data_IF_105327988980
#
_entry.id   IF_105327988980
#
_cell.length_a   1.000
_cell.length_b   1.000
_cell.length_c   1.000
_cell.angle_alpha   90.00
_cell.angle_beta   90.00
_cell.angle_gamma   90.00
#
_symmetry.space_group_name_H-M   'P 1'
#
loop_
_entity.id
_entity.type
_entity.pdbx_description
1 polymer ?
#
# COMPACT_ATOMS: atom_id res chain seq x y z
N UNK A 1 -66.41 -45.02 -35.75
CA UNK A 1 -65.30 -44.62 -34.79
C UNK A 1 -64.63 -43.22 -34.59
N UNK A 2 -65.25 -42.29 -33.78
CA UNK A 2 -64.39 -41.06 -34.20
C UNK A 2 -63.48 -40.90 -32.55
N UNK A 3 -62.54 -40.31 -32.40
CA UNK A 3 -61.60 -40.09 -30.57
C UNK A 3 -60.91 -39.25 -31.38
N UNK A 4 -61.14 -38.34 -30.04
CA UNK A 4 -60.61 -36.21 -30.40
C UNK A 4 -59.69 -36.41 -29.68
N UNK A 5 -59.04 -35.26 -30.82
CA UNK A 5 -57.97 -34.80 -30.19
C UNK A 5 -57.59 -34.54 -28.57
N UNK A 6 -56.63 -34.51 -27.69
CA UNK A 6 -56.52 -34.05 -26.81
C UNK A 6 -54.87 -33.08 -26.69
N UNK A 7 -54.74 -32.13 -26.70
CA UNK A 7 -53.86 -31.21 -26.49
C UNK A 7 -52.47 -31.02 -25.39
N UNK A 8 -52.09 -31.80 -24.88
CA UNK A 8 -50.96 -31.38 -23.85
C UNK A 8 -49.89 -29.90 -24.14
N UNK A 9 -50.26 -29.25 -23.49
CA UNK A 9 -49.15 -27.88 -23.19
C UNK A 9 -48.46 -27.96 -23.21
N UNK A 10 -47.46 -26.32 -23.51
CA UNK A 10 -45.99 -26.10 -23.54
C UNK A 10 -45.77 -26.21 -21.78
N UNK A 11 -44.42 -26.11 -21.81
CA UNK A 11 -43.39 -25.58 -20.66
C UNK A 11 -41.97 -25.26 -21.81
N UNK A 12 -41.56 -24.17 -21.20
CA UNK A 12 -40.02 -23.94 -21.81
C UNK A 12 -39.29 -24.16 -20.66
N UNK A 13 -38.37 -25.18 -20.83
CA UNK A 13 -37.31 -25.44 -20.46
C UNK A 13 -36.55 -23.97 -20.09
N UNK A 14 -36.10 -23.62 -19.22
CA UNK A 14 -35.40 -22.05 -19.05
C UNK A 14 -34.30 -22.19 -19.20
N UNK A 15 -33.51 -20.75 -19.65
CA UNK A 15 -32.39 -20.56 -20.66
C UNK A 15 -32.18 -20.06 -18.88
N UNK A 16 -31.52 -20.66 -18.44
CA UNK A 16 -30.69 -20.01 -16.82
C UNK A 16 -29.11 -19.98 -17.32
N UNK A 17 -28.44 -20.03 -18.35
CA UNK A 17 -27.40 -19.93 -18.52
C UNK A 17 -26.74 -18.47 -19.00
N UNK A 18 -27.29 -17.14 -18.72
CA UNK A 18 -26.97 -16.05 -19.11
C UNK A 18 -26.43 -14.93 -18.02
N UNK A 19 -26.67 -15.22 -16.65
CA UNK A 19 -26.34 -14.48 -15.42
C UNK A 19 -25.32 -14.74 -15.38
N UNK A 20 -24.53 -15.30 -15.17
CA UNK A 20 -22.71 -15.57 -14.70
C UNK A 20 -21.89 -14.62 -15.73
N UNK A 21 -22.74 -13.78 -16.28
CA UNK A 21 -21.93 -12.79 -17.09
C UNK A 21 -22.22 -11.05 -16.97
N UNK A 22 -23.02 -11.17 -15.78
CA UNK A 22 -23.34 -9.87 -15.47
C UNK A 22 -22.72 -9.60 -13.86
N UNK A 23 -21.92 -10.86 -13.58
CA UNK A 23 -21.70 -10.57 -12.14
C UNK A 23 -19.77 -9.99 -12.13
N UNK A 24 -20.04 -9.08 -12.98
CA UNK A 24 -18.83 -8.51 -13.28
C UNK A 24 -18.33 -7.37 -12.31
N UNK A 25 -17.43 -7.55 -11.95
CA UNK A 25 -16.66 -6.35 -11.23
C UNK A 25 -16.42 -6.66 -9.84
N UNK A 26 -16.48 -7.79 -9.31
CA UNK A 26 -16.09 -8.26 -8.03
C UNK A 26 -14.23 -9.07 -7.81
N UNK A 27 -13.54 -8.62 -7.66
CA UNK A 27 -12.21 -9.33 -7.00
C UNK A 27 -12.62 -10.54 -6.45
N UNK A 28 -12.22 -11.47 -6.28
CA UNK A 28 -12.21 -12.44 -5.64
C UNK A 28 -12.29 -12.53 -4.29
N UNK A 29 -12.84 -12.73 -3.04
CA UNK A 29 -12.79 -12.50 -1.71
C UNK A 29 -11.23 -13.19 -1.44
N UNK A 30 -10.45 -14.05 -2.20
CA UNK A 30 -9.56 -15.04 -1.68
C UNK A 30 -8.16 -13.93 -2.38
N UNK A 31 -8.38 -13.18 -3.32
CA UNK A 31 -7.67 -12.25 -4.27
C UNK A 31 -7.32 -10.78 -3.29
N UNK A 32 -5.99 -10.22 -2.52
CA UNK A 32 -5.52 -9.01 -2.16
C UNK A 32 -5.54 -8.13 -3.26
N UNK A 33 -5.16 -8.47 -4.41
CA UNK A 33 -4.43 -7.79 -5.57
C UNK A 33 -4.33 -8.73 -6.56
N UNK A 34 -4.29 -7.70 -8.16
CA UNK A 34 -4.43 -8.32 -9.19
C UNK A 34 -3.21 -7.32 -10.23
N UNK A 35 -2.19 -7.87 -10.26
CA UNK A 35 -1.12 -7.36 -10.68
C UNK A 35 -0.66 -8.15 -12.40
N UNK A 36 -1.40 -7.64 -13.16
CA UNK A 36 -1.61 -7.94 -15.09
C UNK A 36 -1.94 -9.95 -14.65
N UNK A 37 -1.56 -11.11 -14.53
CA UNK A 37 -1.40 -12.00 -14.86
C UNK A 37 -0.99 -12.93 -13.48
N UNK A 38 -0.62 -11.71 -12.14
CA UNK A 38 -0.59 -12.39 -10.89
C UNK A 38 -1.63 -12.05 -10.25
N UNK A 39 -2.19 -12.95 -9.27
CA UNK A 39 -3.08 -12.84 -8.09
C UNK A 39 -2.10 -12.76 -6.73
N UNK A 40 -2.17 -11.79 -6.18
CA UNK A 40 -2.10 -11.70 -4.64
C UNK A 40 -2.78 -12.14 -3.65
N UNK A 41 -2.74 -13.00 -3.26
CA UNK A 41 -3.79 -13.73 -2.00
C UNK A 41 -3.91 -13.49 -0.91
N UNK A 42 -5.02 -12.96 -0.16
CA UNK A 42 -5.29 -12.37 1.13
C UNK A 42 -4.41 -13.50 2.34
N UNK A 43 -4.35 -14.51 1.89
CA UNK A 43 -3.38 -15.66 2.61
C UNK A 43 -1.85 -14.89 3.10
N UNK A 44 -1.47 -14.58 1.53
CA UNK A 44 -0.11 -14.25 1.22
C UNK A 44 -0.19 -12.87 2.42
N UNK A 45 -0.84 -11.80 2.39
CA UNK A 45 -0.82 -10.54 2.51
C UNK A 45 -0.91 -10.94 4.73
N UNK A 46 -1.97 -11.71 4.89
CA UNK A 46 -2.75 -12.15 6.23
C UNK A 46 -1.18 -12.90 7.12
N UNK A 47 -0.02 -13.67 6.18
CA UNK A 47 0.90 -14.01 6.71
C UNK A 47 2.11 -13.40 6.75
N UNK A 48 1.71 -12.34 6.05
CA UNK A 48 3.18 -11.16 6.37
C UNK A 48 2.53 -10.29 7.76
N UNK A 49 1.68 -9.91 7.70
CA UNK A 49 0.71 -8.68 8.53
C UNK A 49 1.11 -9.53 10.33
N UNK A 50 0.80 -11.15 10.03
CA UNK A 50 1.09 -11.61 11.43
C UNK A 50 2.42 -12.14 11.71
N UNK A 51 3.20 -13.01 11.22
CA UNK A 51 4.55 -12.98 11.46
C UNK A 51 5.32 -11.15 11.71
N UNK A 52 5.03 -10.43 10.94
CA UNK A 52 5.82 -8.68 11.70
C UNK A 52 4.95 -8.34 12.93
N UNK A 53 3.54 -8.44 13.06
CA UNK A 53 2.82 -8.13 14.26
C UNK A 53 3.64 -8.62 15.44
N UNK A 54 3.50 -10.18 15.48
CA UNK A 54 3.51 -11.01 16.57
C UNK A 54 5.13 -10.66 17.00
N UNK A 55 6.52 -9.87 16.28
CA UNK A 55 7.63 -9.63 16.79
C UNK A 55 7.47 -8.36 17.58
N UNK A 56 6.55 -7.21 17.02
CA UNK A 56 5.93 -6.72 17.67
C UNK A 56 5.30 -6.55 19.30
N UNK A 57 4.01 -7.46 19.20
CA UNK A 57 3.44 -7.83 20.38
C UNK A 57 4.19 -8.70 21.51
N UNK A 58 4.89 -9.69 20.96
CA UNK A 58 6.45 -9.95 22.15
C UNK A 58 6.89 -9.09 22.70
N UNK A 59 7.82 -8.47 22.07
CA UNK A 59 8.64 -6.73 22.47
C UNK A 59 7.35 -6.24 23.35
N UNK A 60 6.94 -5.58 23.25
CA UNK A 60 5.43 -4.67 23.83
C UNK A 60 5.30 -5.67 25.08
N UNK A 61 5.15 -7.05 25.56
CA UNK A 61 4.38 -8.27 25.93
C UNK A 61 5.62 -8.02 27.18
N UNK A 62 6.74 -8.41 26.41
CA UNK A 62 8.20 -8.34 27.28
C UNK A 62 8.28 -6.77 27.85
N UNK A 63 8.25 -5.85 27.96
CA UNK A 63 8.29 -4.43 28.21
C UNK A 63 7.37 -4.46 29.27
N UNK A 64 6.19 -4.78 29.25
CA UNK A 64 5.16 -4.44 30.20
C UNK A 64 5.25 -5.26 31.30
N UNK A 65 5.80 -6.72 31.53
CA UNK A 65 6.22 -7.42 31.86
C UNK A 65 7.79 -6.66 32.87
N UNK A 66 7.99 -5.86 32.91
CA UNK A 66 9.48 -5.12 33.43
C UNK A 66 11.06 -5.55 32.45
N UNK A 67 10.67 -5.80 31.36
CA UNK A 67 11.85 -6.63 30.59
C UNK A 67 12.60 -5.03 30.68
N UNK A 68 14.21 -5.72 30.86
CA UNK A 68 14.92 -4.34 30.28
C UNK A 68 15.36 -3.66 28.96
N UNK A 69 15.48 -2.68 28.65
CA UNK A 69 15.25 -2.72 27.02
C UNK A 69 15.21 -1.07 26.75
N UNK A 70 16.08 -0.46 25.95
CA UNK A 70 15.16 0.87 25.12
C UNK A 70 13.20 0.45 24.65
N UNK A 71 12.52 1.53 24.39
CA UNK A 71 11.14 1.55 24.03
C UNK A 71 11.29 0.40 22.92
N UNK A 72 10.49 -0.70 22.56
CA UNK A 72 10.55 -1.37 21.21
C UNK A 72 9.76 -0.78 20.05
N UNK A 73 10.87 -0.59 18.84
CA UNK A 73 10.77 -0.06 17.58
C UNK A 73 9.03 -0.30 17.14
N UNK A 74 8.13 0.52 16.81
CA UNK A 74 6.92 0.37 16.32
C UNK A 74 6.57 -0.15 15.26
N UNK A 75 7.06 -1.80 15.53
CA UNK A 75 6.71 -2.83 14.32
C UNK A 75 5.56 -3.46 14.26
N UNK A 76 4.96 -1.86 13.57
CA UNK A 76 3.08 -2.92 13.54
C UNK A 76 2.96 -2.34 12.56
N UNK A 77 2.29 -3.19 11.49
CA UNK A 77 2.12 -3.69 10.05
C UNK A 77 0.31 -3.61 10.00
N UNK A 78 0.10 -3.24 8.64
CA UNK A 78 -1.32 -3.25 8.19
C UNK A 78 -1.08 -3.79 7.26
N UNK A 79 -2.23 -4.39 6.84
CA UNK A 79 -2.61 -5.29 5.68
C UNK A 79 -3.16 -4.50 4.41
N UNK A 80 -3.13 -2.97 4.53
CA UNK A 80 -3.17 -2.33 3.69
C UNK A 80 -1.88 -1.83 3.12
N UNK A 81 -0.90 -1.43 3.77
CA UNK A 81 0.80 -1.39 3.94
C UNK A 81 1.50 -2.60 3.14
N UNK A 82 0.79 -3.94 3.40
CA UNK A 82 1.46 -4.47 2.56
C UNK A 82 1.12 -4.64 1.75
N UNK A 83 0.17 -4.98 1.08
CA UNK A 83 -0.34 -4.44 -0.52
C UNK A 83 0.14 -3.57 -1.28
N UNK A 84 0.12 -1.98 -0.72
CA UNK A 84 0.81 -1.44 -1.03
C UNK A 84 2.39 -1.31 -1.54
N UNK A 85 3.05 -2.60 -0.12
CA UNK A 85 4.42 -2.52 -0.61
C UNK A 85 4.56 -3.33 -2.25
N UNK A 86 3.57 -4.15 -2.16
CA UNK A 86 3.61 -5.79 -3.27
C UNK A 86 2.74 -4.71 -4.63
N UNK A 87 2.04 -3.86 -4.97
CA UNK A 87 1.99 -2.78 -5.65
C UNK A 87 2.47 -2.30 -6.35
N UNK A 88 3.07 -1.31 -5.46
CA UNK A 88 4.42 -0.32 -5.64
C UNK A 88 5.25 -0.57 -5.94
N UNK A 89 6.16 -1.99 -5.29
CA UNK A 89 7.00 -2.46 -6.07
C UNK A 89 7.05 -3.17 -7.51
N UNK A 90 5.87 -3.49 -7.80
CA UNK A 90 4.96 -3.66 -9.47
C UNK A 90 5.20 -2.90 -10.11
N UNK A 91 4.35 -1.95 -10.12
CA UNK A 91 4.12 -0.47 -11.21
C UNK A 91 5.70 0.20 -10.96
N UNK A 92 6.26 -0.03 -9.97
CA UNK A 92 7.76 0.77 -10.20
C UNK A 92 9.00 0.19 -10.79
N UNK A 93 8.37 -1.13 -10.77
CA UNK A 93 9.62 -2.18 -11.65
C UNK A 93 9.18 -1.54 -13.43
N UNK A 94 8.03 -1.68 -13.53
CA UNK A 94 7.22 -1.29 -14.83
C UNK A 94 7.96 0.23 -15.25
N UNK A 95 7.58 0.90 -14.44
CA UNK A 95 7.53 2.42 -15.16
C UNK A 95 9.60 2.86 -14.64
N UNK A 96 10.46 1.84 -13.90
CA UNK A 96 11.51 1.78 -14.19
C UNK A 96 12.08 1.34 -15.78
N UNK A 97 11.73 0.14 -16.15
CA UNK A 97 11.86 -0.54 -17.36
C UNK A 97 11.45 0.45 -18.52
N UNK A 98 10.04 1.03 -18.52
CA UNK A 98 9.80 2.03 -19.48
C UNK A 98 10.45 3.32 -19.55
N UNK A 99 11.23 4.22 -18.60
CA UNK A 99 11.69 4.76 -18.23
C UNK A 99 13.19 4.73 -18.73
N UNK A 100 13.66 3.20 -18.26
CA UNK A 100 15.08 3.49 -18.33
C UNK A 100 15.60 3.81 -17.93
N UNK A 101 15.49 3.48 -16.39
CA UNK A 101 15.80 3.84 -14.95
C UNK A 101 16.29 3.11 -14.30
N UNK A 102 17.49 2.96 -13.89
CA UNK A 102 17.86 2.12 -13.42
C UNK A 102 17.80 1.79 -11.72
N UNK A 103 17.24 0.80 -11.30
CA UNK A 103 17.04 0.43 -9.87
C UNK A 103 17.88 0.68 -9.25
N UNK A 104 17.85 1.07 -7.75
CA UNK A 104 18.80 1.52 -6.45
C UNK A 104 19.08 0.31 -5.47
N UNK A 105 19.92 -0.73 -5.81
CA UNK A 105 19.79 -1.58 -4.60
C UNK A 105 20.65 -0.88 -3.35
N UNK A 106 20.03 -1.82 -2.35
CA UNK A 106 20.04 -1.14 -0.89
C UNK A 106 20.06 -2.54 -0.21
N UNK A 107 21.02 -2.07 1.22
CA UNK A 107 21.38 -3.22 2.15
C UNK A 107 19.96 -3.49 2.60
N UNK A 108 19.67 -4.33 3.43
CA UNK A 108 18.22 -4.94 4.07
C UNK A 108 18.86 -4.43 5.65
N UNK A 109 20.06 -4.03 5.94
CA UNK A 109 20.69 -4.01 7.10
C UNK A 109 20.17 -2.54 7.95
N UNK A 110 19.65 -1.33 6.69
CA UNK A 110 19.23 -0.20 6.99
C UNK A 110 18.08 -0.15 7.62
N UNK A 111 17.20 -1.40 6.91
CA UNK A 111 15.61 -1.55 7.38
C UNK A 111 15.40 -2.11 8.79
N UNK A 112 16.46 -2.86 9.05
CA UNK A 112 16.80 -4.11 9.91
C UNK A 112 16.44 -3.38 11.51
N UNK A 113 17.70 -2.09 10.95
CA UNK A 113 17.77 -0.94 11.88
C UNK A 113 16.37 -0.58 12.38
N UNK A 114 15.88 0.12 11.03
CA UNK A 114 14.74 1.11 11.62
C UNK A 114 13.65 0.49 12.42
N UNK A 115 13.37 -0.67 11.65
CA UNK A 115 12.09 -1.61 11.90
C UNK A 115 12.01 -2.70 13.30
N UNK A 116 13.88 -2.82 13.67
CA UNK A 116 14.50 -3.79 14.32
C UNK A 116 14.09 -5.57 14.10
N UNK A 117 13.45 -5.28 12.85
CA UNK A 117 13.66 -6.83 12.53
C UNK A 117 15.17 -7.83 12.16
N UNK A 118 14.90 -8.74 12.06
CA UNK A 118 16.20 -9.88 11.41
C UNK A 118 16.39 -9.18 10.12
N UNK A 119 17.75 -9.46 9.18
CA UNK A 119 17.68 -9.04 8.33
C UNK A 119 17.22 -9.68 6.81
N UNK A 120 16.80 -11.55 7.71
CA UNK A 120 15.85 -11.70 6.63
C UNK A 120 14.56 -12.04 6.66
N UNK A 121 13.81 -10.81 7.09
CA UNK A 121 12.63 -10.80 7.64
C UNK A 121 11.44 -10.64 6.67
N UNK A 122 10.85 -11.07 5.77
CA UNK A 122 9.59 -11.25 4.56
C UNK A 122 9.67 -9.82 4.40
N UNK A 123 9.18 -8.70 5.64
CA UNK A 123 8.34 -7.75 5.53
C UNK A 123 9.81 -6.88 5.21
N UNK A 124 10.66 -6.75 5.89
CA UNK A 124 12.18 -5.90 4.95
C UNK A 124 12.30 -6.44 4.16
N UNK A 125 11.80 -7.37 3.14
CA UNK A 125 12.60 -7.83 1.50
C UNK A 125 11.45 -7.03 0.85
N UNK A 126 9.89 -7.18 1.55
CA UNK A 126 8.54 -5.76 0.75
C UNK A 126 9.43 -4.59 0.91
N UNK A 127 9.77 -4.00 2.27
CA UNK A 127 10.50 -2.89 2.09
C UNK A 127 11.36 -2.22 1.26
N UNK A 128 13.00 -2.98 1.05
CA UNK A 128 13.74 -3.34 0.31
C UNK A 128 13.28 -3.10 -1.34
N UNK A 129 12.30 -4.26 -1.76
CA UNK A 129 11.98 -4.28 -2.91
C UNK A 129 11.23 -2.71 -3.40
N UNK A 130 10.37 -2.60 -2.57
CA UNK A 130 9.66 -1.53 -3.12
C UNK A 130 10.62 -0.05 -2.85
N UNK A 131 11.71 -0.16 -2.07
CA UNK A 131 12.43 1.31 -2.21
C UNK A 131 13.46 0.98 -3.20
N UNK A 132 13.92 0.30 -3.50
CA UNK A 132 14.78 0.02 -5.09
C UNK A 132 14.34 0.65 -6.33
N UNK A 133 12.89 0.94 -6.37
CA UNK A 133 11.89 1.01 -7.29
C UNK A 133 11.58 2.39 -7.24
N UNK A 134 11.27 2.76 -5.89
CA UNK A 134 11.06 4.33 -5.49
C UNK A 134 11.49 5.65 -5.54
N UNK A 135 12.97 4.80 -5.23
CA UNK A 135 14.25 6.13 -5.29
C UNK A 135 14.45 6.61 -6.42
N UNK A 136 14.82 5.46 -7.42
CA UNK A 136 14.71 6.31 -8.74
C UNK A 136 14.07 7.02 -9.50
N UNK A 137 12.16 6.63 -9.08
CA UNK A 137 11.26 7.44 -9.90
C UNK A 137 11.59 8.82 -9.00
N UNK A 138 11.35 8.89 -7.43
CA UNK A 138 11.91 9.99 -6.99
C UNK A 138 12.99 11.24 -7.47
N UNK A 139 14.47 9.95 -7.52
CA UNK A 139 15.40 10.91 -8.29
C UNK A 139 15.19 11.64 -9.84
N UNK A 140 14.69 11.07 -10.43
CA UNK A 140 13.98 11.34 -11.64
C UNK A 140 12.69 12.53 -11.88
N UNK A 141 12.41 13.03 -10.71
CA UNK A 141 11.66 14.50 -10.55
C UNK A 141 12.68 15.43 -10.38
N UNK A 142 12.11 16.51 -10.61
CA UNK A 142 12.72 18.16 -10.65
C UNK A 142 12.67 18.82 -9.09
N UNK A 143 13.08 18.99 -8.59
CA UNK A 143 12.67 19.71 -7.20
C UNK A 143 12.22 20.82 -7.02
N UNK A 144 10.77 20.78 -6.60
CA UNK A 144 9.45 21.66 -6.27
C UNK A 144 9.42 22.23 -5.15
N UNK A 145 8.95 23.65 -5.11
CA UNK A 145 8.12 23.63 -3.32
C UNK A 145 6.97 22.71 -3.74
N UNK A 146 6.75 22.59 -2.87
CA UNK A 146 5.44 21.14 -2.21
C UNK A 146 4.39 22.64 -2.22
N UNK A 147 2.95 21.96 -2.30
CA UNK A 147 2.08 22.64 -1.80
C UNK A 147 1.25 22.38 -0.56
N UNK A 148 0.64 22.82 -0.07
CA UNK A 148 0.31 22.56 0.95
C UNK A 148 -0.68 21.89 1.57
N UNK A 149 -1.80 21.08 0.47
CA UNK A 149 -2.32 19.94 0.38
C UNK A 149 -1.13 18.73 0.36
N UNK A 150 -0.12 18.69 -0.64
CA UNK A 150 0.82 18.02 0.11
C UNK A 150 1.15 17.68 0.78
N UNK A 151 1.97 19.02 1.52
CA UNK A 151 2.02 18.53 3.32
C UNK A 151 1.35 18.52 3.96
N UNK A 152 0.19 18.94 4.17
CA UNK A 152 -1.45 17.91 4.23
C UNK A 152 -1.40 16.56 4.71
N UNK A 153 -1.54 16.23 3.92
CA UNK A 153 -1.26 14.85 3.74
C UNK A 153 -0.23 13.85 4.27
N UNK A 154 1.09 14.62 4.23
CA UNK A 154 2.31 14.12 5.21
C UNK A 154 1.92 14.81 6.51
N UNK A 155 1.44 15.25 6.97
CA UNK A 155 1.27 15.78 8.34
C UNK A 155 -0.33 14.72 8.79
N UNK A 156 -0.80 14.74 8.16
CA UNK A 156 -2.28 13.53 8.51
C UNK A 156 -1.29 12.27 8.73
N UNK A 157 -0.29 11.88 7.60
CA UNK A 157 -0.02 10.23 8.24
C UNK A 157 1.06 10.61 9.25
N UNK A 158 1.58 11.45 9.34
CA UNK A 158 2.39 11.49 11.03
C UNK A 158 1.46 11.45 12.37
N UNK A 159 0.55 12.10 12.35
CA UNK A 159 -0.61 12.19 13.27
C UNK A 159 -1.15 11.03 13.29
N UNK A 160 -1.74 10.05 12.48
CA UNK A 160 -1.74 9.02 12.22
C UNK A 160 -0.99 7.54 12.75
N UNK A 161 0.20 7.93 12.60
CA UNK A 161 1.64 7.19 13.15
C UNK A 161 1.66 7.83 14.77
N UNK A 162 1.48 8.92 15.24
CA UNK A 162 1.53 9.50 16.51
C UNK A 162 2.62 10.31 16.61
N UNK A 163 3.09 10.45 15.52
CA UNK A 163 4.32 11.52 15.56
C UNK A 163 5.07 12.64 15.96
N UNK A 164 3.77 12.95 15.63
CA UNK A 164 3.47 15.07 15.86
C UNK A 164 3.92 15.39 17.29
N UNK A 165 4.80 16.08 17.46
CA UNK A 165 5.36 16.06 18.76
C UNK A 165 4.18 17.23 19.02
N UNK A 166 4.20 17.20 20.63
CA UNK A 166 3.20 17.93 21.51
C UNK A 166 3.43 19.32 21.22
N UNK A 167 2.04 19.84 21.53
CA UNK A 167 2.22 21.67 21.28
C UNK A 167 2.82 22.37 20.24
N UNK A 168 3.12 21.91 19.00
CA UNK A 168 3.61 22.20 17.94
C UNK A 168 2.49 22.41 17.06
N UNK A 169 2.14 23.54 16.55
CA UNK A 169 0.69 23.99 15.45
C UNK A 169 0.95 23.54 14.39
N UNK A 170 -0.35 23.14 13.69
CA UNK A 170 -0.56 22.28 12.36
C UNK A 170 0.06 23.46 11.28
N UNK A 171 -0.20 24.45 11.27
CA UNK A 171 0.63 25.49 10.12
C UNK A 171 1.95 25.49 10.30
N UNK A 172 2.68 25.52 11.07
CA UNK A 172 4.05 25.22 11.47
C UNK A 172 4.83 23.92 11.08
N UNK A 173 3.85 23.19 11.58
CA UNK A 173 4.43 21.22 10.47
C UNK A 173 4.03 21.45 9.21
N UNK A 174 3.23 22.05 8.53
CA UNK A 174 2.93 22.03 7.33
C UNK A 174 4.03 22.90 6.82
N UNK A 175 4.59 24.31 7.17
CA UNK A 175 5.50 25.34 7.21
C UNK A 175 7.09 24.35 7.18
N UNK A 176 7.56 23.20 8.06
CA UNK A 176 8.65 22.70 7.86
C UNK A 176 8.70 21.36 7.28
N UNK A 177 7.73 20.69 6.46
CA UNK A 177 7.26 19.39 6.09
C UNK A 177 7.69 20.20 4.42
N UNK A 178 7.36 21.59 3.74
CA UNK A 178 7.79 21.87 2.94
C UNK A 178 9.45 22.52 2.28
N UNK A 179 9.75 22.45 4.04
CA UNK A 179 12.13 22.66 4.08
C UNK A 179 12.07 21.17 4.26
N UNK A 180 11.96 19.80 3.96
CA UNK A 180 11.89 18.66 3.92
C UNK A 180 12.49 18.94 2.63
N UNK A 181 14.09 18.56 2.31
CA UNK A 181 14.58 18.22 0.67
C UNK A 181 13.73 17.07 0.36
N UNK A 182 14.16 17.48 -1.44
CA UNK A 182 13.62 16.22 -1.90
C UNK A 182 11.54 15.93 -1.49
N UNK A 183 11.02 16.76 -1.09
CA UNK A 183 9.72 17.06 -0.57
C UNK A 183 8.88 16.80 -1.97
N UNK A 184 9.14 18.04 -2.87
CA UNK A 184 8.73 18.11 -4.09
C UNK A 184 8.67 17.09 -5.33
N UNK A 185 10.02 17.02 -5.25
CA UNK A 185 10.18 15.32 -5.96
C UNK A 185 9.30 14.32 -5.65
N UNK A 186 9.59 14.13 -4.19
CA UNK A 186 8.32 12.61 -3.39
C UNK A 186 7.28 12.86 -4.09
N UNK A 187 6.84 13.86 -3.55
CA UNK A 187 5.05 14.59 -4.19
C UNK A 187 4.99 14.00 -5.78
N UNK A 188 6.19 14.24 -6.20
CA UNK A 188 5.60 13.97 -7.58
C UNK A 188 5.53 12.85 -8.05
N UNK A 189 6.49 12.01 -7.38
CA UNK A 189 6.88 10.57 -7.51
C UNK A 189 5.49 9.99 -7.07
N UNK A 190 4.86 10.31 -5.68
CA UNK A 190 4.15 9.73 -5.39
C UNK A 190 2.58 9.99 -6.33
N UNK A 191 2.89 11.26 -7.37
CA UNK A 191 1.10 11.22 -8.40
C UNK A 191 1.33 10.23 -9.03
N UNK A 192 3.29 10.19 -10.02
CA UNK A 192 3.17 8.89 -10.73
C UNK A 192 3.08 7.87 -10.43
N UNK A 193 3.21 7.34 -9.32
CA UNK A 193 2.80 6.36 -8.85
C UNK A 193 1.60 6.02 -8.62
N UNK A 194 0.91 6.56 -8.27
CA UNK A 194 -0.79 6.53 -8.20
C UNK A 194 -1.25 6.59 -9.60
N UNK A 195 -1.09 7.23 -10.57
CA UNK A 195 -1.23 7.31 -12.09
C UNK A 195 -1.38 6.11 -12.51
N UNK A 196 0.00 5.20 -12.11
CA UNK A 196 0.93 3.78 -12.36
C UNK A 196 -0.09 2.72 -12.31
N UNK A 197 -0.80 3.03 -10.75
CA UNK A 197 -1.08 2.18 -10.29
C UNK A 197 -2.50 1.97 -10.95
N UNK A 198 -3.15 2.81 -11.26
CA UNK A 198 -4.16 3.04 -12.49
C UNK A 198 -4.88 1.62 -13.03
N UNK A 199 -3.97 0.66 -13.40
CA UNK A 199 -4.68 -0.25 -13.71
C UNK A 199 -4.55 -1.84 -13.10
N UNK A 200 -3.97 -1.52 -11.44
CA UNK A 200 -4.44 -2.78 -10.76
C UNK A 200 -6.27 -2.80 -10.09
N UNK A 201 -5.93 -3.60 -10.06
CA UNK A 201 -7.65 -4.17 -8.99
C UNK A 201 -6.96 -4.74 -7.82
N UNK A 202 -7.43 -3.57 -6.88
CA UNK A 202 -7.22 -3.79 -5.30
C UNK A 202 -8.74 -4.47 -4.62
N UNK A 203 -9.12 -5.57 -3.64
CA UNK A 203 -9.18 -5.71 -3.20
C UNK A 203 -10.32 -4.72 -2.09
N UNK A 204 -11.14 -3.96 -2.44
CA UNK A 204 -12.06 -3.18 -1.31
C UNK A 204 -11.27 -3.28 0.09
N UNK A 205 -11.86 -4.19 0.85
CA UNK A 205 -11.09 -4.98 2.36
C UNK A 205 -10.20 -4.48 2.56
N UNK A 206 -9.08 -3.82 1.74
CA UNK A 206 -7.77 -3.66 2.35
C UNK A 206 -7.65 -1.88 1.96
N UNK A 207 -8.97 -1.21 1.89
CA UNK A 207 -9.09 0.12 1.66
C UNK A 207 -8.37 0.65 0.21
N UNK A 208 -7.68 2.30 0.12
CA UNK A 208 -7.02 2.80 -0.63
C UNK A 208 -5.40 2.15 -0.55
N UNK A 209 -4.94 2.42 -1.98
CA UNK A 209 -3.37 2.22 -1.36
C UNK A 209 -2.74 3.66 -0.43
N UNK A 210 -1.93 3.35 0.32
CA UNK A 210 -0.80 4.37 0.96
C UNK A 210 0.23 4.14 0.20
N UNK A 211 1.46 5.18 0.24
CA UNK A 211 2.63 5.39 0.05
C UNK A 211 3.61 5.24 1.45
N UNK A 212 4.06 3.89 1.62
CA UNK A 212 5.20 3.77 2.79
C UNK A 212 6.29 4.54 2.53
N UNK A 213 6.41 5.75 3.37
CA UNK A 213 7.71 6.35 3.27
C UNK A 213 8.27 6.38 4.58
N UNK A 214 9.89 6.64 5.12
CA UNK A 214 10.66 6.97 5.60
C UNK A 214 11.02 8.45 6.11
N UNK A 215 10.42 9.11 6.74
CA UNK A 215 11.09 10.38 7.27
C UNK A 215 12.03 10.54 8.45
N UNK A 216 13.05 11.72 7.73
CA UNK A 216 14.10 11.60 9.23
C UNK A 216 13.68 12.85 9.73
N UNK A 217 13.17 12.44 10.80
CA UNK A 217 12.12 13.85 12.05
C UNK A 217 13.49 13.89 13.01
N UNK A 218 13.97 14.99 13.73
CA UNK A 218 14.73 15.04 14.82
C UNK A 218 14.77 13.71 15.87
N UNK A 219 13.39 13.10 16.24
CA UNK A 219 13.16 11.73 16.50
C UNK A 219 13.97 10.88 16.01
N UNK A 220 14.76 10.92 14.96
CA UNK A 220 14.99 9.06 13.99
C UNK A 220 14.33 9.32 12.74
N UNK A 221 14.47 8.47 12.31
CA UNK A 221 13.52 7.61 10.97
C UNK A 221 12.38 7.14 11.07
N UNK A 222 11.48 7.98 10.56
CA UNK A 222 10.30 7.16 11.43
C UNK A 222 9.52 6.49 10.20
N UNK A 223 9.16 5.28 9.69
CA UNK A 223 8.05 5.06 8.91
C UNK A 223 6.61 5.36 9.01
N UNK A 224 6.09 5.87 7.64
CA UNK A 224 4.95 6.55 8.04
C UNK A 224 4.18 5.95 6.72
N UNK A 225 2.53 5.58 6.55
CA UNK A 225 1.88 5.47 5.60
C UNK A 225 1.24 6.76 4.82
N UNK A 226 1.48 7.38 3.97
CA UNK A 226 0.76 8.47 3.26
C UNK A 226 -0.49 8.16 1.92
N UNK A 227 -1.65 8.40 3.02
CA UNK A 227 -3.02 8.09 1.37
C UNK A 227 -2.64 8.61 0.20
N UNK A 228 -2.69 7.81 -0.90
CA UNK A 228 -2.92 8.45 -2.15
C UNK A 228 -3.74 9.17 -2.39
N UNK A 229 -3.43 10.16 -3.54
CA UNK A 229 -4.42 11.41 -3.64
C UNK A 229 -6.10 10.75 -4.29
N UNK A 230 -6.78 11.64 -3.45
CA UNK A 230 -8.38 11.10 -4.10
C UNK A 230 -8.71 9.46 -3.43
N UNK A 231 -8.49 9.66 -2.11
CA UNK A 231 -8.55 8.73 -1.14
C UNK A 231 -8.20 7.55 -1.55
N UNK A 232 -6.74 7.31 -2.63
CA UNK A 232 -6.38 5.99 -3.16
C UNK A 232 -7.27 5.17 -3.55
N UNK A 233 -8.76 5.76 -4.18
CA UNK A 233 -9.37 5.37 -4.82
C UNK A 233 -8.53 5.04 -6.47
N UNK A 234 -8.12 4.03 -6.86
CA UNK A 234 -7.82 3.71 -8.57
C UNK A 234 -8.77 3.49 -9.32
N UNK A 235 -9.15 4.51 -10.24
CA UNK A 235 -10.49 4.59 -10.69
C UNK A 235 -10.05 3.00 -11.63
N UNK A 236 -11.40 2.81 -10.84
CA UNK A 236 -12.03 1.54 -11.60
C UNK A 236 -12.02 1.57 -13.42
N UNK A 237 -11.49 1.20 -13.86
CA UNK A 237 -11.95 1.03 -15.74
C UNK A 237 -13.38 0.57 -15.37
N UNK A 238 -13.80 1.38 -15.85
CA UNK A 238 -15.45 1.16 -16.47
C UNK A 238 -15.30 0.28 -17.83
N UNK A 239 -14.84 -0.77 -17.85
CA UNK A 239 -14.92 -1.96 -18.84
C UNK A 239 -16.00 -2.13 -20.05
#
# INVERSE_FOLDING_TARGET
MVGTMRAHRLAPLAVLALLAALAGCRSSPAVAAYLGDRAITVAEVDEVVRAVNAVGDERWAARRAGGPGPQPPLVHTTAAEVVSLIVLRHVGERLLTERGLPAAPRSSDVFAAIFGLPPSDPYLRLWLDYWQVVQPIVAAHPERPPTDEEAGRFLDALVDAGQVPDGVGHDEMIADLKRYPAFGAAASAQQTLAAAASGVTINPRYGGLVLPAILSLPSGLVPIDIAFPDDGKVPVEEA
#
